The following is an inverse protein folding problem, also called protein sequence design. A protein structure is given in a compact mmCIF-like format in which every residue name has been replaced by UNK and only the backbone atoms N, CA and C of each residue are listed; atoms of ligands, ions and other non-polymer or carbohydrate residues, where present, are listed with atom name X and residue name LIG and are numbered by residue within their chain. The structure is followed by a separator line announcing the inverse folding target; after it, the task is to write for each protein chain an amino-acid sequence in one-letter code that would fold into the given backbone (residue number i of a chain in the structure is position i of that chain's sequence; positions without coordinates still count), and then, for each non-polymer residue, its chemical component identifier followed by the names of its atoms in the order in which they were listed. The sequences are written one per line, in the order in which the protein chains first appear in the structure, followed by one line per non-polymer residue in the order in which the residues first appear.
data_IF_761247255714
#
_entry.id   IF_761247255714
#
_cell.length_a   1.000
_cell.length_b   1.000
_cell.length_c   1.000
_cell.angle_alpha   90.00
_cell.angle_beta   90.00
_cell.angle_gamma   90.00
#
_symmetry.space_group_name_H-M   'P 1'
#
loop_
_entity.id
_entity.type
_entity.pdbx_description
1 polymer ?
#
# COMPACT_ATOMS: atom_id res chain seq x y z
N UNK A 1 31.35 22.46 68.78
CA UNK A 1 30.46 21.29 68.10
C UNK A 1 31.10 21.18 66.66
N UNK A 2 31.46 19.46 66.59
CA UNK A 2 32.04 19.41 65.63
C UNK A 2 30.75 19.43 64.21
N UNK A 3 31.50 19.82 63.51
CA UNK A 3 30.40 20.03 62.55
C UNK A 3 30.99 18.59 61.67
N UNK A 4 29.88 17.84 61.76
CA UNK A 4 30.23 16.36 60.67
C UNK A 4 29.86 16.59 59.38
N UNK A 5 30.04 16.45 57.89
CA UNK A 5 30.40 16.55 56.65
C UNK A 5 29.20 15.45 56.31
N UNK A 6 29.26 14.81 56.85
CA UNK A 6 28.22 13.33 56.45
C UNK A 6 26.49 13.93 56.86
N UNK A 7 26.61 14.76 57.73
CA UNK A 7 25.04 15.03 58.26
C UNK A 7 24.68 16.09 57.01
N UNK A 8 25.46 16.54 55.91
CA UNK A 8 25.20 17.53 54.94
C UNK A 8 25.51 16.35 53.41
N UNK A 9 26.45 15.61 53.66
CA UNK A 9 26.78 14.46 52.27
C UNK A 9 25.42 13.58 52.05
N UNK A 10 24.70 13.37 53.21
CA UNK A 10 23.91 12.33 53.19
C UNK A 10 22.48 12.83 52.69
N UNK A 11 21.81 13.85 52.88
CA UNK A 11 20.81 14.57 52.18
C UNK A 11 21.01 14.46 51.20
N UNK A 12 22.04 15.40 50.76
CA UNK A 12 22.56 15.75 49.29
C UNK A 12 22.26 14.05 48.17
N UNK A 13 23.21 13.45 49.14
CA UNK A 13 23.22 12.73 47.98
C UNK A 13 22.01 12.16 47.89
N UNK A 14 21.24 11.69 48.57
CA UNK A 14 19.56 11.26 48.63
C UNK A 14 18.70 12.07 47.38
N UNK A 15 18.99 13.44 47.39
CA UNK A 15 18.64 14.54 46.89
C UNK A 15 19.02 13.98 45.24
N UNK A 16 20.08 13.84 45.07
CA UNK A 16 20.56 13.94 43.45
C UNK A 16 20.47 12.17 43.70
N UNK A 17 19.98 11.57 43.71
CA UNK A 17 19.75 10.08 43.60
C UNK A 17 18.10 9.88 42.88
N UNK A 18 17.66 10.31 43.80
CA UNK A 18 15.92 11.05 43.90
C UNK A 18 15.73 11.91 41.90
N UNK A 19 16.25 12.67 42.13
CA UNK A 19 16.43 13.85 41.31
C UNK A 19 17.04 13.12 39.86
N UNK A 20 18.32 11.84 39.61
CA UNK A 20 18.52 11.36 38.58
C UNK A 20 16.91 10.15 38.42
N UNK A 21 17.19 9.45 39.28
CA UNK A 21 15.67 8.54 39.17
C UNK A 21 14.80 8.94 38.54
N UNK A 22 14.37 10.18 38.89
CA UNK A 22 13.24 10.89 38.47
C UNK A 22 13.23 11.49 37.02
N UNK A 23 14.64 11.95 36.59
CA UNK A 23 15.27 12.67 35.14
C UNK A 23 15.34 10.99 34.59
N UNK A 24 15.65 10.11 35.28
CA UNK A 24 15.81 8.62 34.14
C UNK A 24 14.43 8.17 33.91
N UNK A 25 13.79 8.05 34.68
CA UNK A 25 12.01 7.56 34.67
C UNK A 25 11.19 8.37 33.78
N UNK A 26 11.14 9.60 33.50
CA UNK A 26 10.68 10.83 32.75
C UNK A 26 11.44 10.06 31.18
N UNK A 27 12.58 10.65 31.08
CA UNK A 27 13.35 10.10 29.85
C UNK A 27 13.33 9.22 29.47
N UNK A 28 12.95 7.94 30.34
CA UNK A 28 12.77 6.51 30.08
C UNK A 28 10.88 6.58 29.44
N UNK A 29 9.77 7.25 29.74
CA UNK A 29 8.54 7.35 29.66
C UNK A 29 8.45 7.80 28.33
N UNK A 30 9.28 9.16 28.35
CA UNK A 30 9.25 9.83 26.97
C UNK A 30 9.67 9.33 25.56
N UNK A 31 11.00 8.27 26.11
CA UNK A 31 11.32 7.44 24.82
C UNK A 31 10.14 6.28 24.64
N UNK A 32 9.54 5.70 25.20
CA UNK A 32 8.44 4.91 25.17
C UNK A 32 7.32 5.46 24.28
N UNK A 33 6.98 6.25 25.07
CA UNK A 33 5.59 7.18 24.58
C UNK A 33 6.15 7.67 22.67
N UNK A 34 7.10 8.02 22.59
CA UNK A 34 7.98 8.45 21.21
C UNK A 34 7.76 6.81 20.78
N UNK A 35 8.69 5.98 20.87
CA UNK A 35 8.50 4.79 20.19
C UNK A 35 7.18 4.27 19.97
N UNK A 36 6.07 4.10 20.94
CA UNK A 36 4.78 3.56 20.60
C UNK A 36 4.00 4.53 19.43
N UNK A 37 4.18 6.11 19.33
CA UNK A 37 3.56 6.90 18.41
C UNK A 37 4.20 6.63 17.41
N UNK A 38 5.43 6.19 17.00
CA UNK A 38 6.54 5.89 15.81
C UNK A 38 5.64 4.63 15.48
N UNK A 39 5.61 3.70 15.95
CA UNK A 39 5.34 2.30 15.91
C UNK A 39 3.93 2.13 15.39
N UNK A 40 3.11 2.41 16.18
CA UNK A 40 1.51 2.87 15.68
C UNK A 40 1.56 3.79 14.25
N UNK A 41 1.97 4.79 14.21
CA UNK A 41 2.41 5.41 12.62
C UNK A 41 3.05 4.70 11.48
N UNK A 42 3.41 3.90 11.81
CA UNK A 42 4.17 3.02 10.75
C UNK A 42 3.36 1.96 10.75
N UNK A 43 2.72 0.94 11.75
CA UNK A 43 1.73 0.05 11.41
C UNK A 43 0.19 0.41 10.41
N UNK A 44 -0.05 2.25 10.81
CA UNK A 44 -1.41 2.62 10.24
C UNK A 44 -0.68 2.16 8.65
N UNK A 45 0.74 3.28 8.30
CA UNK A 45 0.98 3.55 7.00
C UNK A 45 1.36 1.89 5.96
N UNK A 46 1.32 0.95 6.56
CA UNK A 46 1.70 -0.18 6.14
C UNK A 46 0.21 -1.30 5.83
N UNK A 47 -0.86 -0.94 6.97
CA UNK A 47 -2.16 -1.38 6.96
C UNK A 47 -3.13 -0.45 5.72
N UNK A 48 -2.90 0.82 5.43
CA UNK A 48 -3.37 1.14 4.46
C UNK A 48 -2.78 0.84 3.14
N UNK A 49 -1.59 0.86 2.88
CA UNK A 49 -0.77 0.33 1.70
C UNK A 49 -0.85 -1.03 1.54
N UNK A 50 -1.34 -1.42 2.44
CA UNK A 50 -1.70 -3.07 2.44
C UNK A 50 -3.47 -3.55 1.64
N UNK A 51 -4.04 -2.85 2.13
CA UNK A 51 -5.34 -2.87 2.13
C UNK A 51 -5.50 -2.40 0.23
N UNK A 52 -4.68 -1.05 0.13
CA UNK A 52 -4.89 -0.95 -1.32
C UNK A 52 -4.34 -1.86 -2.40
N UNK A 53 -3.14 -2.45 -2.04
CA UNK A 53 -2.68 -3.47 -2.89
C UNK A 53 -3.70 -4.63 -3.11
N UNK A 54 -4.64 -4.69 -1.73
CA UNK A 54 -5.47 -5.99 -2.04
C UNK A 54 -6.53 -5.25 -3.32
N UNK A 55 -6.94 -3.97 -2.69
CA UNK A 55 -7.75 -4.01 -3.68
C UNK A 55 -7.41 -3.71 -5.24
N UNK A 56 -6.51 -3.32 -5.92
CA UNK A 56 -6.64 -3.33 -6.64
C UNK A 56 -6.14 -4.58 -7.39
N UNK A 57 -5.29 -5.76 -6.39
CA UNK A 57 -5.19 -6.82 -7.09
C UNK A 57 -6.61 -7.57 -7.40
N UNK A 58 -8.06 -7.32 -6.33
CA UNK A 58 -9.27 -7.98 -6.44
C UNK A 58 -9.79 -7.50 -7.78
N UNK A 59 -9.70 -5.60 -8.18
CA UNK A 59 -9.58 -5.22 -9.94
C UNK A 59 -8.55 -5.74 -10.41
N UNK A 60 -7.52 -6.43 -10.61
CA UNK A 60 -7.13 -6.81 -11.75
C UNK A 60 -7.58 -8.57 -11.97
N UNK A 61 -7.79 -9.16 -10.92
CA UNK A 61 -8.10 -10.45 -10.67
C UNK A 61 -9.48 -10.75 -11.74
N UNK A 62 -10.44 -9.86 -11.14
CA UNK A 62 -11.92 -9.25 -11.59
C UNK A 62 -11.83 -9.24 -13.01
N UNK A 63 -10.83 -8.22 -13.85
CA UNK A 63 -10.70 -8.50 -15.14
C UNK A 63 -10.04 -9.25 -16.16
N UNK A 64 -9.06 -9.83 -15.30
CA UNK A 64 -8.31 -11.10 -15.67
C UNK A 64 -9.75 -12.47 -15.84
N UNK A 65 -10.16 -12.66 -15.00
CA UNK A 65 -11.48 -13.57 -14.91
C UNK A 65 -12.41 -13.53 -15.94
N UNK A 66 -12.87 -12.15 -16.20
CA UNK A 66 -13.78 -11.52 -17.20
C UNK A 66 -13.88 -11.54 -18.47
N UNK A 67 -11.85 -11.23 -18.90
CA UNK A 67 -11.60 -12.08 -19.67
C UNK A 67 -11.77 -12.92 -20.48
N UNK A 68 -11.38 -14.39 -19.45
CA UNK A 68 -11.36 -15.53 -19.96
C UNK A 68 -12.84 -16.28 -20.00
N UNK A 69 -13.58 -15.30 -20.12
CA UNK A 69 -15.09 -15.35 -20.55
C UNK A 69 -15.45 -15.32 -21.93
N UNK A 70 -14.65 -14.23 -22.56
CA UNK A 70 -14.14 -13.59 -23.63
C UNK A 70 -13.42 -13.65 -24.82
N UNK A 71 -12.19 -14.69 -24.34
CA UNK A 71 -11.06 -15.21 -24.82
C UNK A 71 -11.41 -16.71 -25.68
N UNK A 72 -12.12 -17.20 -26.46
CA UNK A 72 -12.01 -19.15 -27.14
C UNK A 72 -11.07 -19.07 -26.37
N UNK A 73 -11.26 -20.69 -26.00
CA UNK A 73 -10.43 -22.14 -25.69
C UNK A 73 -9.63 -22.35 -27.33
N UNK A 74 -10.23 -21.79 -28.20
CA UNK A 74 -9.52 -22.22 -29.59
C UNK A 74 -9.01 -21.06 -30.56
N UNK A 75 -8.27 -21.21 -31.56
CA UNK A 75 -7.80 -20.00 -32.46
C UNK A 75 -9.02 -19.84 -33.31
N UNK A 76 -9.75 -18.21 -32.69
CA UNK A 76 -11.36 -17.92 -33.81
C UNK A 76 -10.69 -16.13 -33.90
N UNK A 77 -11.09 -16.01 -35.37
CA UNK A 77 -11.23 -15.00 -35.39
C UNK A 77 -12.30 -14.04 -35.22
N UNK A 78 -12.47 -13.78 -34.51
CA UNK A 78 -13.94 -13.05 -33.72
C UNK A 78 -13.48 -11.94 -33.00
N UNK A 79 -14.17 -10.93 -33.00
CA UNK A 79 -14.33 -9.81 -32.39
C UNK A 79 -14.82 -9.47 -30.67
N UNK A 80 -15.24 -9.12 -29.53
CA UNK A 80 -15.83 -8.54 -28.87
C UNK A 80 -15.96 -7.31 -29.10
N UNK A 81 -17.53 -6.86 -28.62
CA UNK A 81 -17.51 -5.39 -28.94
C UNK A 81 -16.99 -4.63 -27.18
N UNK A 82 -16.25 -3.80 -27.13
CA UNK A 82 -16.01 -2.95 -26.31
C UNK A 82 -17.19 -2.96 -24.98
N UNK A 83 -18.24 -2.96 -25.59
CA UNK A 83 -19.47 -2.53 -24.80
C UNK A 83 -20.11 -3.63 -23.60
N UNK A 84 -19.76 -5.20 -24.33
CA UNK A 84 -19.89 -6.49 -23.82
C UNK A 84 -19.25 -6.33 -22.63
N UNK A 85 -17.55 -6.56 -22.59
CA UNK A 85 -16.81 -6.41 -21.95
C UNK A 85 -17.06 -5.51 -20.79
N UNK A 86 -17.54 -4.30 -20.88
CA UNK A 86 -18.15 -2.88 -19.90
C UNK A 86 -18.99 -3.39 -19.28
N UNK A 87 -20.32 -4.31 -19.54
CA UNK A 87 -21.62 -4.39 -19.34
C UNK A 87 -21.07 -5.86 -17.93
N UNK A 88 -20.54 -6.43 -18.65
CA UNK A 88 -19.56 -8.00 -17.66
C UNK A 88 -18.58 -7.17 -16.36
N UNK A 89 -17.98 -6.23 -16.94
CA UNK A 89 -17.42 -5.65 -15.54
C UNK A 89 -18.55 -4.37 -14.59
N UNK A 90 -19.75 -3.92 -15.42
CA UNK A 90 -20.71 -3.48 -14.31
C UNK A 90 -20.97 -3.57 -13.52
N UNK A 91 -21.29 -5.24 -13.16
CA UNK A 91 -21.87 -5.84 -11.91
C UNK A 91 -20.61 -6.20 -10.98
N UNK A 92 -19.71 -5.98 -11.51
CA UNK A 92 -18.34 -6.07 -10.41
C UNK A 92 -18.63 -4.79 -9.60
N UNK A 93 -18.23 -3.24 -10.60
CA UNK A 93 -18.33 -1.98 -10.36
C UNK A 93 -19.01 -1.69 -8.88
N UNK A 94 -20.47 -2.47 -9.40
CA UNK A 94 -21.37 -2.24 -8.95
C UNK A 94 -21.47 -2.78 -7.37
N UNK A 95 -20.90 -3.72 -7.31
CA UNK A 95 -20.33 -4.63 -5.66
C UNK A 95 -18.87 -4.28 -5.17
N UNK A 96 -18.57 -2.69 -5.20
CA UNK A 96 -17.95 -1.99 -4.90
C UNK A 96 -16.45 -2.66 -5.77
N UNK A 97 -16.64 -3.55 -6.32
CA UNK A 97 -14.46 -3.77 -7.03
C UNK A 97 -14.45 -2.46 -7.72
N UNK A 98 -13.63 -1.37 -7.27
CA UNK A 98 -13.18 -0.41 -8.30
C UNK A 98 -11.91 0.18 -7.54
N UNK A 99 -11.07 0.99 -8.06
CA UNK A 99 -10.14 1.13 -7.98
C UNK A 99 -10.52 2.32 -7.15
N UNK A 100 -9.82 2.46 -6.06
CA UNK A 100 -9.68 3.70 -5.20
C UNK A 100 -8.70 4.81 -5.31
N UNK A 101 -8.15 5.85 -6.36
CA UNK A 101 -7.07 6.20 -7.13
C UNK A 101 -6.66 7.13 -5.68
N UNK A 102 -7.68 7.62 -4.97
CA UNK A 102 -7.19 8.85 -4.00
C UNK A 102 -6.81 8.41 -2.39
N UNK A 103 -7.17 6.80 -2.37
CA UNK A 103 -6.24 5.99 -1.27
C UNK A 103 -5.14 5.74 -2.16
N UNK A 104 -4.91 5.33 -3.22
CA UNK A 104 -3.70 4.97 -4.17
C UNK A 104 -2.54 6.39 -3.89
N UNK A 105 -3.15 7.08 -3.95
CA UNK A 105 -2.12 8.84 -4.57
C UNK A 105 -1.75 8.85 -2.77
N UNK A 106 -2.72 8.75 -2.01
CA UNK A 106 -2.04 8.79 -0.82
C UNK A 106 -1.65 8.07 0.45
N UNK A 107 -1.58 7.22 -0.30
CA UNK A 107 -0.41 5.66 0.06
C UNK A 107 0.68 6.21 -0.48
N UNK A 108 0.94 6.83 -1.91
CA UNK A 108 2.07 6.79 -2.54
C UNK A 108 2.77 8.10 -2.15
N UNK A 109 2.33 9.53 -1.67
CA UNK A 109 2.72 10.48 -0.74
C UNK A 109 3.18 10.00 0.53
N UNK A 110 2.81 9.63 1.30
CA UNK A 110 3.48 8.85 2.52
C UNK A 110 3.78 7.66 2.20
N UNK A 111 4.26 6.87 1.12
CA UNK A 111 5.69 6.68 1.15
C UNK A 111 6.48 7.21 0.88
N UNK A 112 6.15 8.17 -0.29
CA UNK A 112 7.18 9.14 -0.78
C UNK A 112 8.04 10.01 0.20
N UNK A 113 7.56 10.70 1.10
CA UNK A 113 7.66 10.97 2.52
C UNK A 113 8.22 10.25 2.89
N UNK A 114 8.09 9.29 4.07
CA UNK A 114 8.46 8.41 4.81
C UNK A 114 9.28 7.12 4.37
N UNK A 115 9.54 6.81 3.22
CA UNK A 115 10.05 5.28 2.48
C UNK A 115 10.36 6.00 1.39
N UNK A 116 11.51 6.17 0.71
CA UNK A 116 11.66 6.40 -0.52
C UNK A 116 11.92 5.16 -1.55
N UNK A 117 12.50 4.51 -0.66
CA UNK A 117 12.83 3.26 -1.54
C UNK A 117 11.69 2.21 -1.86
N UNK A 118 10.83 2.17 -0.65
CA UNK A 118 9.50 1.43 -0.71
C UNK A 118 8.78 2.28 -1.72
N UNK A 119 9.06 3.83 -2.07
CA UNK A 119 8.07 4.44 -3.07
C UNK A 119 8.47 4.27 -4.50
N UNK A 120 9.77 4.27 -4.46
CA UNK A 120 10.22 3.48 -5.99
C UNK A 120 9.59 2.19 -6.07
N UNK A 121 9.64 1.46 -5.65
CA UNK A 121 9.17 -0.28 -5.20
C UNK A 121 7.57 -0.37 -5.97
N UNK A 122 6.94 0.94 -5.37
CA UNK A 122 5.92 1.12 -5.65
C UNK A 122 5.51 1.36 -6.79
N UNK A 123 6.09 2.69 -7.26
CA UNK A 123 5.91 3.26 -8.51
C UNK A 123 6.33 2.27 -9.74
N UNK A 124 7.05 1.25 -9.21
CA UNK A 124 7.85 0.14 -10.83
C UNK A 124 6.46 -0.74 -10.58
N UNK A 125 6.06 -0.91 -9.82
CA UNK A 125 4.87 -1.88 -9.88
C UNK A 125 3.58 -1.41 -10.18
N UNK A 126 3.50 -0.47 -9.17
CA UNK A 126 1.90 0.11 -9.76
C UNK A 126 1.64 1.05 -10.30
N UNK A 127 2.38 1.96 -10.98
CA UNK A 127 1.76 2.82 -12.53
C UNK A 127 1.85 2.08 -13.90
N UNK A 128 2.67 0.62 -13.86
CA UNK A 128 2.62 -0.36 -14.96
C UNK A 128 0.89 -0.20 -15.20
N UNK A 129 0.89 -1.33 -14.03
CA UNK A 129 -0.18 -1.98 -13.77
C UNK A 129 -1.91 -1.15 -13.69
N UNK A 130 -1.44 -0.16 -13.12
CA UNK A 130 -2.65 0.89 -13.16
C UNK A 130 -2.92 1.47 -14.72
N UNK A 131 -1.64 1.98 -15.74
CA UNK A 131 -1.90 2.37 -16.92
C UNK A 131 -2.74 0.73 -17.73
N UNK A 132 -2.06 -0.33 -17.32
CA UNK A 132 -3.03 -1.25 -17.84
C UNK A 132 -4.34 -1.41 -17.79
N UNK A 133 -4.62 -1.21 -16.86
CA UNK A 133 -5.92 -1.54 -16.19
C UNK A 133 -7.07 -0.26 -16.61
N UNK A 134 -6.23 1.03 -16.83
CA UNK A 134 -7.20 2.02 -17.12
C UNK A 134 -7.52 1.95 -18.77
N UNK A 135 -6.93 1.05 -19.81
CA UNK A 135 -7.34 0.46 -20.83
C UNK A 135 -8.48 0.29 -20.96
N UNK A 136 -9.00 -0.42 -20.20
CA UNK A 136 -10.77 -1.46 -20.21
C UNK A 136 -11.06 -1.09 -18.92
N UNK A 137 -10.99 -0.58 -17.98
CA UNK A 137 -11.78 0.15 -16.76
C UNK A 137 -11.45 1.54 -16.78
N UNK A 138 -12.38 2.56 -17.60
CA UNK A 138 -11.77 4.07 -18.19
C UNK A 138 -12.20 4.39 -16.27
N UNK A 139 -11.40 5.26 -16.04
CA UNK A 139 -11.60 6.33 -14.84
C UNK A 139 -12.41 7.25 -15.51
N UNK A 140 -13.75 7.12 -14.74
CA UNK A 140 -14.74 8.60 -14.92
C UNK A 140 -14.87 9.39 -15.68
N UNK A 141 -14.71 8.52 -17.58
CA UNK A 141 -15.22 9.72 -18.33
C UNK A 141 -16.42 10.05 -18.60
N UNK A 142 -16.29 11.48 -18.05
CA UNK A 142 -17.78 12.59 -17.50
C UNK A 142 -17.85 13.16 -19.37
N UNK A 143 -17.72 12.15 -20.19
CA UNK A 143 -18.52 11.96 -21.36
C UNK A 143 -18.49 10.39 -21.98
N UNK A 144 -18.84 9.08 -21.53
CA UNK A 144 -18.94 8.13 -22.16
C UNK A 144 -19.54 8.03 -23.67
N UNK A 145 -19.80 9.23 -24.77
CA UNK A 145 -21.17 8.55 -25.11
C UNK A 145 -20.62 8.61 -26.86
N UNK A 146 -19.68 9.57 -27.46
CA UNK A 146 -18.78 9.24 -29.07
C UNK A 146 -18.28 8.85 -29.08
N UNK A 147 -16.61 8.21 -28.68
CA UNK A 147 -15.92 6.89 -29.37
C UNK A 147 -16.08 5.73 -28.61
N UNK A 148 -16.68 5.21 -27.89
CA UNK A 148 -17.17 4.15 -27.23
C UNK A 148 -17.89 2.67 -27.95
N UNK A 149 -18.92 3.46 -28.73
CA UNK A 149 -19.70 2.90 -29.09
C UNK A 149 -19.18 2.02 -30.46
N UNK A 150 -18.55 1.86 -30.86
CA UNK A 150 -18.05 0.70 -32.34
C UNK A 150 -16.44 0.24 -31.85
N UNK A 151 -16.00 0.68 -30.80
CA UNK A 151 -15.02 -0.48 -30.24
C UNK A 151 -14.66 -1.91 -30.46
N UNK A 152 -14.29 -2.60 -31.00
CA UNK A 152 -14.18 -3.56 -30.41
C UNK A 152 -12.51 -4.45 -30.61
N UNK A 153 -12.71 -5.36 -29.69
CA UNK A 153 -11.24 -6.07 -29.38
C UNK A 153 -11.06 -7.38 -30.35
N UNK A 154 -10.06 -7.49 -30.89
CA UNK A 154 -9.92 -9.01 -31.74
C UNK A 154 -9.41 -9.98 -30.79
N UNK A 155 -10.02 -11.03 -30.71
CA UNK A 155 -9.55 -11.89 -29.70
C UNK A 155 -7.85 -12.41 -29.51
N UNK A 156 -7.00 -11.84 -30.93
CA UNK A 156 -5.61 -11.63 -30.38
C UNK A 156 -5.07 -10.58 -29.30
N UNK A 157 -6.14 -9.66 -29.79
CA UNK A 157 -5.58 -8.34 -28.73
C UNK A 157 -6.03 -8.55 -27.15
N UNK A 158 -7.57 -9.33 -26.77
CA UNK A 158 -7.62 -9.98 -25.75
C UNK A 158 -6.74 -10.26 -24.97
N UNK A 159 -6.19 -11.64 -25.85
CA UNK A 159 -5.06 -12.34 -25.50
C UNK A 159 -4.01 -11.77 -24.75
N UNK A 160 -3.59 -10.49 -25.63
CA UNK A 160 -2.37 -9.94 -25.39
C UNK A 160 -2.57 -9.07 -24.09
N UNK A 161 -3.35 -8.26 -24.08
CA UNK A 161 -3.98 -7.48 -22.73
C UNK A 161 -4.24 -8.17 -21.53
N UNK A 162 -4.82 -9.60 -21.13
CA UNK A 162 -4.57 -10.81 -20.69
C UNK A 162 -3.27 -10.81 -20.72
N UNK A 163 -2.40 -10.90 -21.14
CA UNK A 163 -0.78 -11.77 -20.70
C UNK A 163 -0.33 -10.38 -20.10
N UNK A 164 -0.33 -9.30 -20.51
CA UNK A 164 0.04 -8.37 -20.21
C UNK A 164 -0.05 -7.78 -18.71
N UNK A 165 -1.20 -7.92 -18.77
CA UNK A 165 -2.33 -7.35 -17.53
C UNK A 165 -1.67 -8.64 -16.26
N UNK A 166 -1.84 -9.95 -16.69
CA UNK A 166 -1.36 -10.84 -15.41
C UNK A 166 -0.13 -11.12 -15.01
N UNK A 167 1.15 -10.46 -16.06
CA UNK A 167 2.13 -10.13 -15.63
C UNK A 167 2.76 -9.26 -15.01
N UNK A 168 1.92 -8.20 -14.92
CA UNK A 168 1.62 -6.96 -14.22
C UNK A 168 1.53 -7.19 -12.64
N UNK A 169 0.59 -8.24 -12.75
CA UNK A 169 -0.40 -8.17 -11.38
C UNK A 169 0.85 -8.76 -10.51
N UNK A 170 1.33 -9.98 -11.13
CA UNK A 170 2.80 -10.49 -10.72
C UNK A 170 3.69 -10.03 -9.67
N UNK A 171 3.36 -8.73 -9.79
CA UNK A 171 4.59 -7.81 -9.38
C UNK A 171 4.09 -7.04 -7.72
N UNK A 172 2.78 -7.27 -7.77
CA UNK A 172 1.77 -6.90 -6.14
C UNK A 172 2.23 -7.18 -5.14
N UNK A 173 2.28 -9.12 -5.27
CA UNK A 173 2.81 -9.86 -4.27
C UNK A 173 3.80 -10.00 -3.84
N UNK A 174 4.95 -9.21 -5.11
CA UNK A 174 6.28 -9.01 -4.39
C UNK A 174 6.52 -8.00 -3.76
N UNK A 175 5.79 -6.70 -4.12
CA UNK A 175 5.63 -5.17 -3.35
C UNK A 175 4.99 -5.91 -2.06
N UNK A 176 4.19 -6.17 -1.96
CA UNK A 176 3.20 -6.58 -0.18
C UNK A 176 4.28 -7.06 0.16
N UNK A 177 5.03 -8.42 -0.25
CA UNK A 177 6.30 -9.12 0.63
C UNK A 177 7.27 -8.00 1.36
N UNK A 178 7.90 -7.31 0.08
CA UNK A 178 9.06 -5.80 0.35
C UNK A 178 8.56 -5.38 1.44
N UNK A 179 7.03 -4.61 1.12
CA UNK A 179 6.51 -3.99 2.31
C UNK A 179 6.40 -4.43 3.72
N UNK A 180 5.75 -5.19 3.73
CA UNK A 180 5.66 -6.27 5.13
C UNK A 180 7.49 -6.60 5.62
N UNK A 181 8.05 -6.60 4.99
CA UNK A 181 9.86 -7.49 5.36
C UNK A 181 10.32 -6.24 6.13
N UNK A 182 9.96 -4.78 4.96
CA UNK A 182 10.59 -3.27 5.47
C UNK A 182 9.84 -3.13 7.18
N UNK A 183 8.61 -3.23 7.01
CA UNK A 183 8.34 -3.23 8.73
C UNK A 183 8.43 -3.79 9.49
N UNK A 184 8.81 -5.60 9.41
CA UNK A 184 9.98 -6.23 10.31
C UNK A 184 10.85 -5.54 10.95
N UNK A 185 11.98 -5.00 9.85
CA UNK A 185 13.10 -4.79 9.69
C UNK A 185 12.93 -4.10 10.62
N UNK A 186 12.18 -2.52 10.32
CA UNK A 186 11.87 -0.99 11.05
C UNK A 186 12.00 -1.26 13.13
N UNK A 187 10.55 -2.74 13.48
CA UNK A 187 10.39 -3.54 14.38
C UNK A 187 11.64 -3.59 15.10
N UNK A 188 12.24 -4.65 14.15
CA UNK A 188 13.61 -5.03 15.09
C UNK A 188 14.36 -4.00 15.10
N UNK A 189 14.64 -3.15 14.57
CA UNK A 189 15.58 -1.77 14.67
C UNK A 189 14.82 -0.58 16.12
N UNK A 190 13.40 -0.89 16.00
CA UNK A 190 13.13 -0.06 17.53
C UNK A 190 13.29 -0.77 18.50
N UNK A 191 13.18 -2.34 18.60
CA UNK A 191 13.50 -3.40 19.55
C UNK A 191 14.99 -2.88 19.84
N UNK A 192 16.05 -2.98 18.91
CA UNK A 192 17.66 -3.08 19.23
C UNK A 192 18.13 -2.19 19.55
N UNK A 193 17.49 -0.62 19.08
CA UNK A 193 17.94 0.42 20.08
C UNK A 193 17.82 0.70 21.70
N UNK A 194 16.98 -0.50 22.07
CA UNK A 194 16.74 -0.60 23.85
C UNK A 194 18.24 -0.51 24.33
#
# INVERSE_FOLDING_TARGET
MAFEWKEIITPVATLTAVWLGARFTLRNELRKKTLEIQSEKLELLFTECSNVLKDINRVSLTVLHTLDDFIPTTESKGSVPDQEIQEALRGYREKGVVIDFDAITACQHKLEFHRPKEYQAWIVALIPLLGTLTKMTPYKNTNPIAEADNRKWSHQELTLYRQELDEKQKALPILRKRLTSAMASDYCQLGLSS
#
